data_IF_961085191344
#
_entry.id   IF_961085191344
#
_cell.length_a   1.000
_cell.length_b   1.000
_cell.length_c   1.000
_cell.angle_alpha   90.00
_cell.angle_beta   90.00
_cell.angle_gamma   90.00
#
_symmetry.space_group_name_H-M   'P 1'
#
loop_
_entity.id
_entity.type
_entity.pdbx_description
1 polymer ?
#
# COMPACT_ATOMS: atom_id res chain seq x y z
N UNK A 1 14.44 -0.11 10.43
CA UNK A 1 15.60 -0.77 8.88
C UNK A 1 14.64 -0.73 7.91
N UNK A 2 14.75 -0.30 6.48
CA UNK A 2 14.36 -0.77 5.17
C UNK A 2 14.75 -1.78 4.81
N UNK A 3 13.58 -2.76 4.46
CA UNK A 3 13.49 -4.18 3.73
C UNK A 3 13.95 -3.75 2.22
N UNK A 4 15.27 -3.75 1.68
CA UNK A 4 15.54 -3.59 0.36
C UNK A 4 15.82 -5.21 -0.29
N UNK A 5 15.73 -5.69 0.08
CA UNK A 5 15.41 -7.36 -0.33
C UNK A 5 14.36 -7.85 -0.37
N UNK A 6 13.08 -7.30 -0.73
CA UNK A 6 11.88 -7.27 -0.97
C UNK A 6 11.97 -6.75 -2.45
N UNK A 7 12.77 -6.12 -2.84
CA UNK A 7 13.37 -5.25 -3.92
C UNK A 7 14.01 -6.65 -5.22
N UNK A 8 13.63 -6.91 -6.27
CA UNK A 8 14.59 -7.84 -7.35
C UNK A 8 15.52 -6.56 -7.82
N UNK A 9 16.76 -7.05 -8.41
CA UNK A 9 17.79 -6.27 -8.83
C UNK A 9 16.78 -5.07 -9.61
N UNK A 10 16.26 -5.33 -10.74
CA UNK A 10 16.07 -3.71 -11.95
C UNK A 10 15.16 -2.93 -11.29
N UNK A 11 14.56 -3.64 -10.15
CA UNK A 11 13.20 -2.18 -9.25
C UNK A 11 14.60 -1.94 -8.59
N UNK A 12 15.36 -2.63 -7.64
CA UNK A 12 16.76 -1.68 -6.79
C UNK A 12 17.64 -1.00 -7.38
N UNK A 13 17.55 -0.66 -8.78
CA UNK A 13 18.08 -0.06 -9.56
C UNK A 13 16.99 1.00 -9.54
N UNK A 14 16.18 0.93 -9.92
CA UNK A 14 15.18 1.70 -10.61
C UNK A 14 14.50 2.77 -9.59
N UNK A 15 14.46 2.04 -7.93
CA UNK A 15 13.70 3.10 -7.24
C UNK A 15 14.79 4.34 -6.83
N UNK A 16 16.34 4.89 -6.90
CA UNK A 16 17.17 5.95 -6.51
C UNK A 16 16.47 6.49 -8.09
N UNK A 17 16.49 6.46 -9.20
CA UNK A 17 16.11 6.89 -10.63
C UNK A 17 14.66 7.47 -9.98
N UNK A 18 13.83 7.05 -9.13
CA UNK A 18 12.55 7.55 -9.42
C UNK A 18 12.57 8.45 -7.82
N UNK A 19 13.92 9.05 -7.00
CA UNK A 19 13.64 10.05 -6.02
C UNK A 19 13.57 11.47 -6.52
N UNK A 20 13.53 11.79 -7.78
CA UNK A 20 13.02 13.02 -8.16
C UNK A 20 11.24 13.03 -7.83
N UNK A 21 10.46 12.63 -7.72
CA UNK A 21 9.13 12.55 -7.21
C UNK A 21 8.96 13.07 -6.25
N UNK A 22 9.84 12.96 -5.31
CA UNK A 22 9.95 13.97 -4.02
C UNK A 22 9.57 15.01 -4.54
N UNK A 23 10.38 15.87 -5.18
CA UNK A 23 10.29 17.56 -5.69
C UNK A 23 8.78 17.69 -5.87
N UNK A 24 7.92 17.01 -6.05
CA UNK A 24 5.98 17.02 -6.60
C UNK A 24 5.74 16.19 -4.77
N UNK A 25 6.13 15.98 -4.32
CA UNK A 25 5.67 15.73 -2.75
C UNK A 25 4.76 14.64 -2.94
N UNK A 26 5.47 13.64 -3.73
CA UNK A 26 5.04 12.10 -3.91
C UNK A 26 5.77 11.43 -2.58
N UNK A 27 4.87 10.12 -1.85
CA UNK A 27 5.55 9.56 -0.94
C UNK A 27 4.82 7.84 -1.86
N UNK A 28 5.83 6.91 -1.39
CA UNK A 28 5.24 5.69 -1.51
C UNK A 28 4.55 5.08 -0.53
N UNK A 29 3.97 4.53 -1.42
CA UNK A 29 2.91 4.03 -0.40
C UNK A 29 2.34 2.37 -0.51
N UNK A 30 0.77 1.81 -0.36
CA UNK A 30 0.98 0.41 -1.18
C UNK A 30 1.08 -0.89 -0.61
N UNK A 31 1.24 -1.70 -1.49
CA UNK A 31 2.01 -2.89 -1.31
C UNK A 31 3.79 -2.84 -1.18
N UNK A 32 4.14 -2.08 -2.25
CA UNK A 32 5.40 -1.55 -2.07
C UNK A 32 6.08 -0.86 -0.90
N UNK A 33 5.39 0.43 -0.57
CA UNK A 33 5.82 0.84 1.09
C UNK A 33 5.81 -0.03 1.94
N UNK A 34 4.74 -0.83 2.13
CA UNK A 34 4.52 -1.75 3.29
C UNK A 34 5.41 -2.81 3.63
N UNK A 35 5.99 -3.39 2.09
CA UNK A 35 7.00 -4.47 2.53
C UNK A 35 8.10 -3.85 2.34
N UNK A 36 8.50 -2.98 2.04
CA UNK A 36 9.94 -2.14 2.76
C UNK A 36 9.93 -1.98 3.91
N UNK A 37 8.75 -1.60 4.86
CA UNK A 37 8.71 -1.49 6.01
C UNK A 37 8.79 -2.76 6.52
N UNK A 38 7.74 -3.74 6.51
CA UNK A 38 8.21 -5.28 7.53
C UNK A 38 9.07 -6.48 6.97
N UNK A 39 9.34 -6.31 4.99
CA UNK A 39 10.22 -7.34 4.78
C UNK A 39 9.45 -8.63 4.65
N UNK A 40 7.93 -8.99 4.49
CA UNK A 40 7.25 -9.93 4.46
C UNK A 40 6.87 -10.62 3.28
N UNK A 41 7.20 -9.71 2.15
CA UNK A 41 6.63 -10.33 0.65
C UNK A 41 7.49 -9.50 -0.24
N UNK A 42 7.57 -10.15 -1.26
CA UNK A 42 7.90 -10.01 -2.52
C UNK A 42 6.88 -8.67 -2.92
N UNK A 43 7.25 -7.77 -3.54
CA UNK A 43 5.94 -6.67 -4.22
C UNK A 43 6.99 -5.88 -5.48
N UNK A 44 5.89 -5.72 -6.58
CA UNK A 44 6.41 -5.97 -7.70
C UNK A 44 6.30 -4.34 -8.30
N UNK A 45 5.73 -3.33 -8.17
CA UNK A 45 4.86 -2.25 -8.85
C UNK A 45 4.86 -1.04 -7.69
N UNK A 46 5.43 0.05 -8.43
CA UNK A 46 5.43 1.35 -6.98
C UNK A 46 4.50 2.15 -7.09
N UNK A 47 3.61 2.15 -6.35
CA UNK A 47 2.44 2.97 -5.73
C UNK A 47 2.69 4.48 -5.13
N UNK A 48 2.97 5.60 -5.59
CA UNK A 48 3.15 6.64 -5.11
C UNK A 48 1.76 7.59 -5.20
N UNK A 49 1.91 8.37 -3.71
CA UNK A 49 0.50 8.85 -3.79
C UNK A 49 1.02 10.60 -3.34
N UNK A 50 0.36 11.59 -3.31
CA UNK A 50 0.19 12.74 -2.94
C UNK A 50 -1.19 13.41 -2.98
N UNK A 51 -0.90 14.35 -2.06
CA UNK A 51 -2.47 15.21 -1.69
C UNK A 51 -3.12 15.75 -2.08
N UNK A 52 -1.76 17.06 -2.64
CA UNK A 52 -2.44 17.84 -3.78
C UNK A 52 -2.81 17.54 -5.07
N UNK A 53 -3.24 18.57 -5.69
CA UNK A 53 -3.57 18.16 -7.40
C UNK A 53 -1.87 18.15 -8.49
N UNK A 54 -1.69 17.38 -9.28
CA UNK A 54 -0.67 17.77 -10.08
C UNK A 54 -0.79 17.65 -11.63
N UNK A 55 -0.45 18.17 -12.15
CA UNK A 55 -0.58 17.94 -13.94
C UNK A 55 0.65 16.69 -14.43
N UNK A 56 -0.58 15.46 -14.96
CA UNK A 56 0.00 14.48 -15.12
C UNK A 56 1.03 14.37 -16.41
N UNK A 57 0.68 15.62 -17.49
CA UNK A 57 1.53 15.62 -18.28
C UNK A 57 2.83 16.41 -18.01
N UNK A 58 3.42 16.96 -17.12
CA UNK A 58 4.64 17.93 -16.82
C UNK A 58 5.27 16.85 -16.12
N UNK A 59 4.73 16.12 -15.39
CA UNK A 59 5.65 14.74 -14.64
C UNK A 59 5.88 13.53 -15.58
N UNK A 60 4.95 13.42 -16.66
CA UNK A 60 5.23 12.66 -17.54
C UNK A 60 6.35 12.88 -18.98
N UNK A 61 6.75 13.73 -19.04
CA UNK A 61 7.58 15.03 -19.66
C UNK A 61 9.08 14.41 -19.07
N UNK A 62 8.75 15.00 -17.65
CA UNK A 62 10.17 14.30 -16.79
C UNK A 62 10.93 13.09 -16.67
N UNK A 63 9.59 12.00 -16.91
CA UNK A 63 10.02 10.45 -17.00
C UNK A 63 10.45 10.29 -18.57
N UNK A 64 10.00 11.31 -19.20
CA UNK A 64 10.52 10.81 -20.79
C UNK A 64 11.61 11.48 -20.84
N UNK A 65 12.42 12.64 -20.38
CA UNK A 65 13.51 13.10 -19.84
C UNK A 65 14.74 12.25 -19.18
N UNK A 66 13.89 11.62 -18.08
CA UNK A 66 14.97 10.86 -17.03
C UNK A 66 15.23 9.39 -17.76
N UNK A 67 14.47 9.30 -18.44
CA UNK A 67 14.11 7.42 -18.46
C UNK A 67 14.63 7.52 -20.29
N UNK A 68 15.15 8.37 -21.16
CA UNK A 68 15.22 8.10 -22.82
C UNK A 68 15.92 7.00 -23.37
N UNK A 69 16.37 6.75 -22.35
CA UNK A 69 17.11 5.58 -23.03
C UNK A 69 16.90 3.83 -22.78
N UNK A 70 15.73 3.81 -21.76
CA UNK A 70 14.65 2.44 -21.12
C UNK A 70 13.63 2.84 -21.56
N UNK A 71 12.74 1.25 -21.84
CA UNK A 71 11.35 1.44 -22.52
C UNK A 71 10.42 1.91 -21.94
N UNK A 72 10.30 3.60 -21.92
CA UNK A 72 9.18 3.63 -21.13
C UNK A 72 7.74 3.75 -22.29
N UNK A 73 6.68 3.29 -21.65
CA UNK A 73 5.58 3.15 -21.84
C UNK A 73 4.62 4.02 -21.15
N UNK A 74 3.80 5.42 -22.18
CA UNK A 74 2.26 5.83 -20.86
C UNK A 74 0.97 4.32 -21.04
N UNK A 75 1.00 3.77 -19.75
CA UNK A 75 -0.13 3.35 -19.55
C UNK A 75 -0.99 4.00 -19.37
N UNK A 76 -1.37 4.97 -18.83
CA UNK A 76 -2.08 6.35 -18.21
C UNK A 76 -2.12 6.94 -18.08
N UNK A 77 -2.69 8.13 -18.34
CA UNK A 77 -2.79 9.61 -17.79
C UNK A 77 -4.14 10.21 -17.70
N UNK A 78 -4.96 10.85 -16.09
CA UNK A 78 -6.04 11.02 -16.42
C UNK A 78 -6.09 12.41 -15.19
N UNK A 79 -6.68 13.11 -15.13
CA UNK A 79 -6.85 13.77 -13.83
C UNK A 79 -6.50 13.14 -12.41
N UNK A 80 -5.38 13.89 -12.23
CA UNK A 80 -5.05 13.01 -10.35
C UNK A 80 -4.37 11.63 -11.37
N UNK A 81 -4.32 11.11 -11.97
CA UNK A 81 -3.51 9.99 -12.29
C UNK A 81 -2.61 9.75 -13.50
N UNK A 82 -0.97 9.31 -12.87
CA UNK A 82 -0.14 8.96 -13.85
C UNK A 82 -0.27 7.72 -13.95
N UNK A 83 0.10 6.53 -15.02
CA UNK A 83 0.75 5.32 -14.93
C UNK A 83 1.40 5.07 -15.89
N UNK A 84 3.02 4.73 -15.86
CA UNK A 84 3.99 4.32 -16.51
C UNK A 84 4.47 2.95 -16.29
N UNK A 85 4.93 2.33 -17.36
CA UNK A 85 6.48 1.61 -17.12
C UNK A 85 7.08 1.71 -17.74
N UNK A 86 8.20 1.80 -16.82
CA UNK A 86 9.84 1.45 -17.30
C UNK A 86 10.36 0.71 -17.15
N UNK A 87 10.69 0.23 -18.66
CA UNK A 87 11.20 -1.41 -19.06
C UNK A 87 9.52 -2.71 -18.57
N UNK A 88 9.78 -3.16 -17.55
CA UNK A 88 8.89 -4.44 -17.10
C UNK A 88 8.39 -3.81 -15.96
N UNK A 89 8.56 -2.57 -15.18
CA UNK A 89 7.89 -2.49 -13.75
C UNK A 89 6.98 -0.60 -13.91
N UNK A 90 5.83 -1.53 -13.52
CA UNK A 90 4.67 -0.30 -13.56
C UNK A 90 5.35 0.59 -12.82
N UNK A 91 4.95 1.99 -12.21
CA UNK A 91 4.89 2.87 -11.64
C UNK A 91 3.62 3.57 -11.69
N UNK A 92 2.86 4.02 -10.99
CA UNK A 92 1.46 4.24 -10.53
C UNK A 92 2.05 5.87 -9.63
N UNK A 93 1.42 7.17 -10.42
CA UNK A 93 1.20 8.61 -9.34
C UNK A 93 -0.34 8.60 -9.19
N UNK A 94 -1.06 9.26 -7.71
CA UNK A 94 -1.92 8.83 -7.58
C UNK A 94 -2.30 10.35 -6.86
N UNK A 95 -2.97 11.36 -7.14
CA UNK A 95 -3.90 12.22 -6.32
C UNK A 95 -4.80 11.34 -5.26
N UNK A 96 -4.12 11.43 -3.97
CA UNK A 96 -4.98 11.13 -2.86
C UNK A 96 -5.23 11.85 -1.85
N UNK A 97 -6.75 12.73 -1.98
CA UNK A 97 -7.14 13.40 -0.93
C UNK A 97 -7.02 13.74 0.23
N UNK A 98 -6.52 12.29 0.96
CA UNK A 98 -6.83 12.43 2.26
C UNK A 98 -5.54 12.34 3.07
N UNK A 99 -5.81 13.52 4.20
CA UNK A 99 -4.53 13.57 4.74
C UNK A 99 -3.33 12.63 5.54
N UNK A 100 -2.31 12.54 5.31
CA UNK A 100 -1.27 11.83 6.23
C UNK A 100 -2.31 12.20 8.35
N UNK A 101 -1.63 10.58 8.71
CA UNK A 101 -1.73 11.01 9.81
C UNK A 101 -0.79 10.92 10.65
N UNK A 102 0.41 10.70 10.38
CA UNK A 102 1.68 10.51 10.99
C UNK A 102 2.30 11.11 9.66
N UNK A 103 3.69 11.91 10.18
CA UNK A 103 4.57 12.49 9.42
C UNK A 103 5.40 11.59 8.22
N UNK A 104 5.84 11.51 6.95
CA UNK A 104 6.55 10.17 6.04
C UNK A 104 7.65 10.01 7.01
N UNK A 105 8.24 8.61 6.86
CA UNK A 105 9.02 8.45 7.08
C UNK A 105 10.27 8.70 5.95
N UNK A 106 11.21 9.33 6.33
CA UNK A 106 12.47 9.38 4.95
C UNK A 106 13.22 8.47 5.15
N UNK A 107 13.44 8.14 3.89
CA UNK A 107 14.62 7.22 3.31
C UNK A 107 15.66 7.71 2.11
N UNK A 108 16.37 6.97 1.88
CA UNK A 108 17.18 7.71 1.02
C UNK A 108 16.75 8.03 -0.01
N UNK A 109 15.92 6.38 -0.67
CA UNK A 109 15.38 7.11 -2.21
C UNK A 109 13.96 7.39 -2.57
N UNK A 110 13.26 7.35 -1.34
CA UNK A 110 11.44 7.16 -1.38
C UNK A 110 11.26 7.69 0.10
N UNK A 111 10.41 8.53 -0.08
CA UNK A 111 9.47 9.06 1.32
C UNK A 111 8.63 8.19 1.18
N UNK A 112 8.07 7.60 2.90
CA UNK A 112 7.33 6.41 3.00
C UNK A 112 6.22 6.61 3.66
N UNK A 113 4.77 6.22 3.26
CA UNK A 113 3.54 6.59 4.30
C UNK A 113 4.14 5.76 5.47
N UNK A 114 3.76 6.27 6.96
CA UNK A 114 3.51 5.31 7.92
C UNK A 114 2.76 4.04 7.88
N UNK A 115 2.93 2.95 8.80
CA UNK A 115 2.41 1.81 9.26
C UNK A 115 0.67 1.95 8.96
N UNK A 116 0.60 3.14 10.13
CA UNK A 116 -0.77 3.77 10.37
C UNK A 116 -1.64 3.65 9.40
N UNK A 117 -0.81 4.85 8.12
CA UNK A 117 -1.68 5.60 6.84
C UNK A 117 -1.34 4.11 5.69
N UNK A 118 -0.85 3.45 5.55
CA UNK A 118 -0.67 2.12 4.93
C UNK A 118 -1.57 1.51 5.48
N UNK A 119 -1.93 1.27 6.91
CA UNK A 119 -2.72 0.45 7.41
C UNK A 119 -4.09 0.73 7.31
N UNK A 120 -4.79 2.06 7.31
CA UNK A 120 -6.14 2.40 7.00
C UNK A 120 -6.44 2.65 5.46
N UNK A 121 -5.18 2.57 4.22
CA UNK A 121 -5.81 2.09 3.07
C UNK A 121 -5.40 1.08 3.01
N UNK A 122 -5.00 -0.34 3.60
CA UNK A 122 -5.36 -1.61 3.84
C UNK A 122 -7.06 -2.06 3.82
N UNK A 123 -7.24 -1.34 4.74
CA UNK A 123 -8.80 -1.83 5.92
C UNK A 123 -9.84 -1.27 4.33
N UNK A 124 -9.65 -0.23 3.43
CA UNK A 124 -10.52 0.34 2.83
C UNK A 124 -10.02 -0.86 1.65
N UNK A 125 -8.66 -1.02 0.97
CA UNK A 125 -8.75 -2.23 -0.03
C UNK A 125 -9.19 -3.39 0.34
N UNK A 126 -9.84 -3.94 1.65
CA UNK A 126 -10.06 -5.00 2.45
C UNK A 126 -11.85 -5.10 1.51
N UNK A 127 -12.34 -3.99 2.32
CA UNK A 127 -13.25 -3.46 2.12
C UNK A 127 -14.10 -3.44 0.68
N UNK A 128 -13.35 -2.87 -0.16
CA UNK A 128 -13.64 -2.98 -1.63
C UNK A 128 -13.06 -3.77 -2.57
N UNK A 129 -12.15 -4.55 -2.49
CA UNK A 129 -11.63 -6.08 -3.40
C UNK A 129 -10.98 -7.20 -3.00
N UNK A 130 -10.89 -7.08 -1.36
CA UNK A 130 -10.77 -8.16 -0.58
C UNK A 130 -9.39 -8.84 -1.00
N UNK A 131 -8.40 -8.55 -1.63
CA UNK A 131 -7.44 -9.59 -2.22
C UNK A 131 -6.92 -10.29 -1.15
N UNK A 132 -6.09 -11.33 -1.73
CA UNK A 132 -5.56 -12.28 -0.45
C UNK A 132 -4.02 -11.41 -0.39
N UNK A 133 -3.33 -10.23 -1.35
CA UNK A 133 -2.50 -9.50 -0.67
C UNK A 133 -2.77 -8.43 0.39
N UNK A 134 -4.28 -8.10 0.30
CA UNK A 134 -4.23 -6.99 1.07
C UNK A 134 -4.85 -8.01 2.87
N UNK A 135 -5.27 -8.61 2.29
CA UNK A 135 -5.35 -10.02 3.72
C UNK A 135 -3.87 -9.75 4.69
N UNK A 136 -2.70 -10.27 3.85
CA UNK A 136 -1.35 -10.88 4.32
C UNK A 136 -1.00 -9.60 4.44
N UNK A 137 -1.14 -8.13 3.95
CA UNK A 137 -0.89 -7.04 4.33
C UNK A 137 -1.22 -6.98 6.11
N UNK A 138 -2.49 -6.99 5.83
CA UNK A 138 -3.54 -6.57 7.39
C UNK A 138 -2.73 -7.60 8.35
N UNK A 139 -2.68 -8.78 8.36
CA UNK A 139 -2.04 -10.03 9.40
C UNK A 139 -0.69 -9.61 9.51
N UNK A 140 -0.19 -9.27 8.62
CA UNK A 140 1.59 -8.39 9.02
C UNK A 140 1.49 -6.61 9.80
N UNK A 141 0.37 -6.05 9.28
CA UNK A 141 0.31 -5.07 10.57
C UNK A 141 -0.23 -5.01 11.61
N UNK A 142 -0.72 -6.37 11.69
CA UNK A 142 -1.54 -6.63 13.29
C UNK A 142 -0.66 -7.35 14.03
N UNK A 143 0.94 -7.47 13.29
CA UNK A 143 2.24 -7.27 14.27
C UNK A 143 2.59 -6.20 15.25
N UNK A 144 1.83 -4.70 14.41
CA UNK A 144 2.41 -3.83 14.92
C UNK A 144 1.94 -2.41 15.50
N UNK A 145 -0.12 -3.13 14.93
CA UNK A 145 -0.93 -2.27 15.30
C UNK A 145 -1.95 -3.13 15.66
N UNK A 146 -3.12 -2.82 16.47
CA UNK A 146 -4.17 -3.94 16.78
C UNK A 146 -5.03 -3.42 16.19
N UNK A 147 -6.52 -3.77 15.82
CA UNK A 147 -7.58 -4.19 15.07
C UNK A 147 -7.86 -2.27 15.33
N UNK A 148 -8.53 -2.68 16.38
CA UNK A 148 -8.96 -0.98 17.13
C UNK A 148 -8.31 0.29 16.40
N UNK A 149 -7.12 0.37 16.15
CA UNK A 149 -5.93 1.16 15.93
C UNK A 149 -6.08 1.18 14.12
N UNK A 150 -6.55 0.13 13.76
CA UNK A 150 -6.61 0.21 12.15
C UNK A 150 -7.86 0.26 12.09
N UNK A 151 -8.81 0.76 12.54
CA UNK A 151 -10.09 0.71 12.42
C UNK A 151 -10.30 2.21 12.79
N UNK A 152 -9.27 3.01 13.70
CA UNK A 152 -9.48 4.19 14.25
C UNK A 152 -8.79 5.07 13.37
N UNK A 153 -7.85 4.54 12.63
CA UNK A 153 -7.15 5.73 11.51
C UNK A 153 -7.84 5.46 10.59
N UNK A 154 -8.61 4.27 10.20
CA UNK A 154 -9.57 4.28 8.75
C UNK A 154 -10.24 5.66 9.11
N UNK A 155 -11.28 5.55 10.30
CA UNK A 155 -12.50 6.44 10.59
C UNK A 155 -12.10 8.20 10.51
N UNK A 156 -10.74 8.38 11.57
CA UNK A 156 -10.01 9.27 11.43
C UNK A 156 -10.08 9.95 9.84
N UNK A 157 -9.67 9.34 8.83
CA UNK A 157 -9.05 9.27 7.31
C UNK A 157 -10.47 9.54 6.57
N UNK A 158 -11.09 8.44 6.42
CA UNK A 158 -12.52 8.88 5.43
C UNK A 158 -13.47 9.01 6.41
N UNK A 159 -14.10 10.16 5.83
CA UNK A 159 -15.17 10.59 6.10
C UNK A 159 -16.30 10.11 5.47
N UNK A 160 -17.35 9.29 6.13
CA UNK A 160 -18.39 8.28 6.05
C UNK A 160 -17.70 6.63 6.23
N UNK A 161 -16.56 6.54 6.80
CA UNK A 161 -16.20 5.02 7.19
C UNK A 161 -17.53 4.24 8.29
N UNK A 162 -17.36 3.15 7.85
CA UNK A 162 -18.21 2.18 8.70
C UNK A 162 -17.42 1.24 9.09
N UNK A 163 -17.42 1.12 10.63
CA UNK A 163 -16.71 0.18 11.29
C UNK A 163 -17.27 -1.46 10.53
N UNK A 164 -18.40 -1.17 11.15
CA UNK A 164 -19.16 -2.56 10.50
C UNK A 164 -19.45 -3.05 9.17
N UNK A 165 -18.77 -2.21 8.37
CA UNK A 165 -18.68 -3.16 6.70
C UNK A 165 -17.12 -3.58 7.13
N UNK A 166 -16.33 -2.68 7.68
CA UNK A 166 -14.86 -2.89 7.58
C UNK A 166 -15.15 -4.10 8.44
N UNK A 167 -15.55 -4.58 9.49
CA UNK A 167 -15.53 -5.68 10.34
C UNK A 167 -16.15 -7.28 9.23
N UNK A 168 -17.03 -6.70 8.54
CA UNK A 168 -17.25 -7.42 7.73
C UNK A 168 -16.48 -8.18 6.43
N UNK A 169 -16.22 -6.93 5.51
CA UNK A 169 -14.96 -7.55 5.26
C UNK A 169 -13.96 -7.78 5.51
N UNK A 170 -13.43 -7.39 6.59
CA UNK A 170 -12.16 -8.67 7.16
C UNK A 170 -12.07 -10.16 7.82
N UNK A 171 -13.47 -10.05 8.06
CA UNK A 171 -14.19 -11.74 7.81
C UNK A 171 -14.11 -12.51 6.30
N UNK A 172 -14.66 -11.98 5.36
CA UNK A 172 -14.90 -12.23 4.08
C UNK A 172 -13.55 -12.77 3.56
N UNK A 173 -13.51 -13.77 3.37
CA UNK A 173 -12.24 -14.24 2.72
C UNK A 173 -12.95 -14.84 1.27
N UNK A 174 -13.61 -15.41 0.80
CA UNK A 174 -13.96 -16.06 -0.67
C UNK A 174 -13.66 -15.51 -1.90
N UNK A 175 -13.33 -14.59 -2.29
CA UNK A 175 -12.44 -13.96 -3.25
C UNK A 175 -10.89 -13.77 -3.35
N UNK A 176 -10.54 -13.50 -2.30
CA UNK A 176 -9.18 -13.72 -1.61
C UNK A 176 -8.71 -15.50 -2.00
N UNK A 177 -9.64 -16.31 -1.39
CA UNK A 177 -9.20 -18.01 -1.95
C UNK A 177 -9.09 -17.99 -3.03
N UNK A 178 -9.71 -17.77 -4.20
CA UNK A 178 -8.97 -18.03 -5.19
C UNK A 178 -7.71 -17.43 -6.04
N UNK A 179 -7.30 -16.23 -5.21
CA UNK A 179 -6.36 -15.84 -5.91
C UNK A 179 -5.08 -16.45 -5.69
N UNK A 180 -3.63 -16.11 -6.76
CA UNK A 180 -2.33 -16.71 -6.57
C UNK A 180 -2.00 -16.86 -5.33
N UNK A 181 -0.72 -17.32 -4.88
CA UNK A 181 -0.08 -17.61 -3.68
C UNK A 181 0.94 -16.30 -3.99
N UNK A 182 1.06 -15.76 -3.05
CA UNK A 182 2.43 -14.46 -2.50
C UNK A 182 3.65 -15.18 -2.66
N UNK A 183 4.76 -14.42 -3.17
CA UNK A 183 5.84 -14.52 -2.67
C UNK A 183 6.41 -13.89 -1.74
N UNK A 184 6.49 -15.08 -0.69
CA UNK A 184 6.42 -14.72 0.93
C UNK A 184 7.83 -14.56 0.87
N UNK A 185 8.53 -13.41 1.70
CA UNK A 185 9.89 -13.91 2.26
C UNK A 185 9.76 -13.85 3.71
N UNK A 186 8.27 -13.60 4.27
CA UNK A 186 8.31 -14.18 5.45
C UNK A 186 7.17 -15.33 5.66
N UNK A 187 7.85 -16.51 5.34
CA UNK A 187 6.41 -17.42 5.12
C UNK A 187 5.22 -18.07 6.40
N UNK A 188 4.05 -18.16 5.15
CA UNK A 188 3.19 -17.88 6.38
C UNK A 188 1.83 -18.82 5.82
N UNK A 189 1.37 -19.54 6.49
CA UNK A 189 0.37 -20.49 5.67
C UNK A 189 -0.99 -19.80 5.72
N UNK A 190 -1.75 -19.33 4.25
CA UNK A 190 -2.89 -18.71 4.20
C UNK A 190 -3.85 -19.30 5.15
N UNK A 191 -4.58 -20.10 5.71
CA UNK A 191 -5.19 -20.56 6.74
C UNK A 191 -4.83 -20.43 8.24
N UNK A 192 -3.53 -19.61 8.66
CA UNK A 192 -3.02 -18.80 9.95
C UNK A 192 -3.37 -17.54 9.67
N UNK A 193 -2.99 -16.68 8.15
CA UNK A 193 -3.74 -15.22 8.26
C UNK A 193 -4.99 -15.58 8.92
N UNK A 194 -5.84 -16.14 7.82
CA UNK A 194 -7.21 -16.13 7.95
C UNK A 194 -7.49 -16.32 9.69
N UNK A 195 -7.14 -17.32 10.15
CA UNK A 195 -7.76 -17.66 11.58
C UNK A 195 -7.31 -16.81 12.50
N UNK A 196 -6.03 -15.81 12.34
CA UNK A 196 -5.33 -14.77 13.03
C UNK A 196 -6.59 -13.56 12.90
N UNK A 197 -6.91 -13.10 11.85
CA UNK A 197 -8.01 -12.22 11.52
C UNK A 197 -9.23 -12.64 11.96
N UNK A 198 -9.67 -13.73 11.99
CA UNK A 198 -10.77 -14.12 12.78
C UNK A 198 -11.38 -13.83 14.42
N UNK A 199 -9.84 -14.62 15.17
CA UNK A 199 -9.71 -14.03 16.41
C UNK A 199 -9.36 -12.83 17.06
N UNK A 200 -8.96 -12.47 16.43
CA UNK A 200 -8.90 -10.64 16.67
C UNK A 200 -9.56 -9.63 16.46
N UNK A 201 -10.40 -9.90 14.98
CA UNK A 201 -11.86 -9.41 14.91
C UNK A 201 -12.85 -9.45 15.95
N UNK A 202 -12.65 -10.53 16.17
CA UNK A 202 -13.66 -11.43 17.29
C UNK A 202 -13.31 -11.25 18.52
N UNK A 203 -12.36 -10.61 19.09
CA UNK A 203 -12.00 -10.65 20.23
C UNK A 203 -12.01 -8.47 20.38
N UNK A 204 -12.21 -8.18 19.38
CA UNK A 204 -12.55 -6.94 19.23
C UNK A 204 -13.82 -6.48 19.73
N UNK A 205 -14.76 -7.20 18.57
CA UNK A 205 -16.49 -7.07 18.68
C UNK A 205 -17.38 -7.35 20.21
N UNK A 206 -16.82 -8.68 20.84
CA UNK A 206 -16.40 -9.23 22.37
C UNK A 206 -15.74 -7.77 23.26
N UNK A 207 -15.15 -6.98 23.11
CA UNK A 207 -14.45 -5.93 23.89
C UNK A 207 -15.86 -4.60 23.56
N UNK A 208 -15.74 -4.70 22.37
CA UNK A 208 -16.84 -3.36 21.79
C UNK A 208 -18.54 -3.35 22.39
N UNK A 209 -18.75 -4.89 22.69
CA UNK A 209 -20.11 -4.92 23.37
C UNK A 209 -20.31 -5.05 24.82
N UNK A 210 -19.03 -4.59 25.76
CA UNK A 210 -18.84 -4.80 26.97
C UNK A 210 -18.82 -3.11 27.48
N UNK A 211 -18.54 -1.77 26.82
CA UNK A 211 -18.61 -0.52 26.87
C UNK A 211 -20.12 0.07 25.97
#
# INVERSE_FOLDING_TARGET
>A
MIHLDILDKKRLLLLPRLSFLRKYNFYLAGGTGLALQLGHRISIDFDFYRQEPFEPQKIFQEFQEKFAEDNLMQIQINKGTLTVRVNDIEISLFRYRYPLARPLIKTEHADLASLEDIGAMKIIAVMQRGTKRDFVDIYFLMENLSIKQLLDFAEKRYKGFNKYLALQGLLYFKDADTNKALKMLKPIPWSKVKKEIIVRVNAFKKSALKQ
#
